data_IF_807192786435
#
_entry.id   IF_807192786435
#
_cell.length_a   1.000
_cell.length_b   1.000
_cell.length_c   1.000
_cell.angle_alpha   90.00
_cell.angle_beta   90.00
_cell.angle_gamma   90.00
#
_symmetry.space_group_name_H-M   'P 1'
#
loop_
_entity.id
_entity.type
_entity.pdbx_description
1 polymer ?
#
# COMPACT_ATOMS: atom_id res chain seq x y z
N UNK A 1 -17.24 3.43 -14.09
CA UNK A 1 -15.78 4.33 -14.24
C UNK A 1 -15.80 4.95 -12.74
N UNK A 2 -14.85 4.94 -12.38
CA UNK A 2 -14.74 6.31 -10.93
C UNK A 2 -14.47 7.46 -11.99
N UNK A 3 -15.17 8.36 -11.71
CA UNK A 3 -15.37 9.62 -12.11
C UNK A 3 -14.36 10.31 -12.14
N UNK A 4 -13.03 10.03 -11.41
CA UNK A 4 -11.37 10.65 -10.62
C UNK A 4 -10.46 9.34 -10.78
N UNK A 5 -9.59 9.24 -11.56
CA UNK A 5 -8.39 8.13 -11.38
C UNK A 5 -7.46 8.76 -10.49
N UNK A 6 -7.58 10.01 -9.98
CA UNK A 6 -6.50 10.45 -8.87
C UNK A 6 -7.01 10.24 -7.29
N UNK A 7 -8.61 10.63 -7.12
CA UNK A 7 -8.65 10.04 -5.92
C UNK A 7 -9.50 9.02 -5.67
N UNK A 8 -10.00 8.43 -4.29
CA UNK A 8 -11.11 7.36 -4.20
C UNK A 8 -11.16 7.66 -2.76
N UNK A 9 -12.65 7.10 -2.56
CA UNK A 9 -12.61 6.83 -1.14
C UNK A 9 -12.22 5.80 -0.25
N UNK A 10 -11.55 5.96 0.52
CA UNK A 10 -10.72 4.80 1.39
C UNK A 10 -12.22 3.94 2.10
N UNK A 11 -12.97 3.11 2.15
CA UNK A 11 -13.49 2.14 2.83
C UNK A 11 -13.41 2.15 4.54
N UNK A 12 -13.90 2.19 5.44
CA UNK A 12 -13.31 1.67 6.41
C UNK A 12 -12.67 3.31 7.25
N UNK A 13 -11.75 3.63 6.26
CA UNK A 13 -11.06 4.85 6.95
C UNK A 13 -12.24 5.89 7.01
N UNK A 14 -12.92 5.66 5.99
CA UNK A 14 -14.01 7.05 5.84
C UNK A 14 -13.53 8.27 5.15
N UNK A 15 -12.26 8.22 4.24
CA UNK A 15 -12.05 9.37 4.01
C UNK A 15 -11.27 9.29 2.43
N UNK A 16 -11.22 10.62 1.71
CA UNK A 16 -11.27 10.02 0.36
C UNK A 16 -9.32 10.61 0.49
N UNK A 17 -8.83 9.69 -0.54
CA UNK A 17 -7.56 9.81 -0.39
C UNK A 17 -6.93 9.85 -1.96
N UNK A 18 -6.01 10.28 -2.46
CA UNK A 18 -5.32 10.42 -3.42
C UNK A 18 -4.61 8.82 -3.47
N UNK A 19 -4.65 8.22 -4.92
CA UNK A 19 -4.44 6.87 -5.21
C UNK A 19 -3.35 6.38 -5.19
N UNK A 20 -1.93 7.27 -4.79
CA UNK A 20 -0.67 6.73 -4.48
C UNK A 20 -0.66 7.20 -3.24
N UNK A 21 -0.38 5.93 -1.67
CA UNK A 21 0.34 6.26 -0.50
C UNK A 21 1.66 6.45 -0.84
N UNK A 22 2.61 7.22 0.30
CA UNK A 22 3.59 7.14 0.21
C UNK A 22 4.73 6.55 1.43
N UNK A 23 5.90 5.84 0.86
CA UNK A 23 6.34 5.18 2.00
C UNK A 23 7.63 6.07 1.86
N UNK A 24 8.02 6.55 3.26
CA UNK A 24 9.46 7.67 3.22
C UNK A 24 10.50 7.23 3.73
N UNK A 25 10.82 5.67 3.51
CA UNK A 25 12.10 4.87 3.67
C UNK A 25 13.06 4.72 3.43
N UNK A 26 13.01 5.05 1.92
CA UNK A 26 13.44 4.51 0.59
C UNK A 26 14.78 5.58 0.38
N UNK A 27 14.18 7.10 0.62
CA UNK A 27 15.43 8.00 0.37
C UNK A 27 15.06 9.75 0.61
N UNK A 28 13.87 9.61 0.47
CA UNK A 28 13.24 10.74 0.53
C UNK A 28 13.08 11.43 1.76
N UNK A 29 12.63 12.86 1.57
CA UNK A 29 12.77 13.65 3.36
C UNK A 29 11.42 14.08 3.49
N UNK A 30 11.38 15.41 4.47
CA UNK A 30 10.32 15.80 4.85
C UNK A 30 9.87 16.72 4.05
N UNK A 31 10.91 17.91 3.15
CA UNK A 31 10.22 18.73 1.73
C UNK A 31 10.01 17.87 0.84
N UNK A 32 10.47 16.42 0.66
CA UNK A 32 9.44 15.91 -0.41
C UNK A 32 7.84 15.31 0.24
N UNK A 33 7.82 15.03 1.74
CA UNK A 33 6.17 14.82 2.19
C UNK A 33 5.21 15.91 1.72
N UNK A 34 6.44 17.23 2.36
CA UNK A 34 5.06 18.62 2.03
C UNK A 34 4.99 18.74 0.30
N UNK A 35 5.73 18.52 -0.75
CA UNK A 35 5.59 18.59 -2.12
C UNK A 35 4.50 17.67 -2.41
N UNK A 36 4.38 16.50 -1.81
CA UNK A 36 3.81 15.36 -2.28
C UNK A 36 2.02 15.84 -1.62
N UNK A 37 2.26 16.74 -0.44
CA UNK A 37 1.02 16.79 0.43
C UNK A 37 0.40 18.30 -1.04
N UNK A 38 1.00 18.94 -1.12
CA UNK A 38 0.56 19.86 -2.06
C UNK A 38 0.46 19.42 -3.39
N UNK A 39 0.81 17.94 -4.05
CA UNK A 39 0.05 17.48 -5.03
C UNK A 39 -0.91 16.93 -4.83
N UNK A 40 -1.69 16.48 -3.79
CA UNK A 40 -2.96 15.96 -3.17
C UNK A 40 -2.56 14.85 -2.44
N UNK A 41 -1.45 14.69 -2.72
CA UNK A 41 -1.23 13.32 -1.90
C UNK A 41 -1.82 13.08 -0.38
N UNK A 42 -2.09 12.47 0.68
CA UNK A 42 -2.74 12.72 1.72
C UNK A 42 -2.88 11.02 2.52
N UNK A 43 -1.80 10.24 1.97
CA UNK A 43 -1.89 8.67 2.72
C UNK A 43 -0.64 8.62 3.23
N UNK A 44 -0.15 8.65 3.80
CA UNK A 44 1.67 8.46 4.30
C UNK A 44 2.02 7.04 5.20
N UNK A 45 2.61 6.69 4.91
CA UNK A 45 3.38 5.30 5.43
C UNK A 45 4.37 5.33 6.47
N UNK A 46 3.45 5.26 7.63
CA UNK A 46 4.84 5.65 8.86
C UNK A 46 5.35 4.30 9.70
N UNK A 47 6.38 4.25 10.06
CA UNK A 47 7.40 3.27 11.05
C UNK A 47 8.49 4.16 11.55
N UNK A 48 8.89 3.32 12.73
CA UNK A 48 9.99 3.78 13.67
C UNK A 48 11.46 4.02 13.09
N UNK A 49 11.42 3.34 11.84
CA UNK A 49 12.44 3.96 10.81
C UNK A 49 12.77 5.26 10.24
N UNK A 50 11.30 5.54 10.04
CA UNK A 50 11.18 6.69 9.02
C UNK A 50 11.40 8.25 9.22
N UNK A 51 12.49 8.40 10.18
CA UNK A 51 13.12 9.46 11.02
C UNK A 51 13.16 10.63 9.71
N UNK A 52 13.63 10.29 8.48
CA UNK A 52 13.98 11.61 7.77
C UNK A 52 12.54 12.22 7.58
N UNK A 53 11.25 11.62 7.25
CA UNK A 53 9.94 11.84 6.90
C UNK A 53 9.26 12.49 8.30
N UNK A 54 9.52 12.16 8.87
CA UNK A 54 8.76 12.84 10.54
C UNK A 54 8.56 14.17 10.78
N UNK A 55 9.45 14.70 10.61
CA UNK A 55 8.65 16.67 10.38
C UNK A 55 8.09 16.99 9.49
N UNK A 56 8.24 16.13 8.21
CA UNK A 56 7.29 16.23 6.80
C UNK A 56 5.88 16.06 7.45
N UNK A 57 5.52 14.89 7.68
CA UNK A 57 4.53 13.83 8.08
C UNK A 57 3.70 14.77 9.02
N UNK A 58 4.22 15.02 10.12
CA UNK A 58 3.92 15.81 11.43
C UNK A 58 3.27 17.29 10.60
N UNK A 59 4.31 17.81 10.12
CA UNK A 59 3.93 19.18 9.29
C UNK A 59 2.41 19.42 8.33
N UNK A 60 2.05 18.03 7.51
CA UNK A 60 1.06 17.71 6.87
C UNK A 60 -0.18 17.58 7.90
N UNK A 61 -0.01 16.88 8.84
CA UNK A 61 -0.88 16.40 9.86
C UNK A 61 -1.46 17.68 10.50
N UNK A 62 -0.65 18.76 10.91
CA UNK A 62 -0.88 19.86 11.89
C UNK A 62 -1.89 21.15 10.97
N UNK A 63 -1.71 20.56 9.17
CA UNK A 63 -2.45 21.21 8.23
C UNK A 63 -3.82 21.13 8.42
N UNK A 64 -4.27 19.75 8.34
CA UNK A 64 -5.38 19.39 8.24
C UNK A 64 -5.19 17.85 8.25
N UNK A 65 -5.77 17.23 9.51
CA UNK A 65 -5.98 16.79 10.27
C UNK A 65 -6.65 15.36 9.36
N UNK A 66 -7.73 15.83 9.28
CA UNK A 66 -9.08 15.06 8.87
C UNK A 66 -8.91 14.55 7.54
N UNK A 67 -8.32 15.13 6.62
CA UNK A 67 -7.92 15.21 5.33
C UNK A 67 -7.02 13.51 5.33
N UNK A 68 -5.75 13.68 6.36
CA UNK A 68 -4.29 13.21 6.01
C UNK A 68 -5.09 11.60 6.86
N UNK A 69 -4.42 10.62 6.30
CA UNK A 69 -4.21 9.45 6.56
C UNK A 69 -3.21 8.93 7.17
N UNK A 70 -2.92 8.33 8.82
CA UNK A 70 -1.34 7.85 9.03
C UNK A 70 -1.46 6.50 8.90
N UNK A 71 -1.27 5.77 8.29
CA UNK A 71 -1.05 4.00 8.19
C UNK A 71 0.36 3.86 8.79
N UNK A 72 0.55 3.23 9.64
CA UNK A 72 1.38 2.67 10.75
C UNK A 72 1.20 1.30 10.09
N UNK A 73 2.53 0.96 9.83
CA UNK A 73 3.09 -0.74 9.68
C UNK A 73 3.96 -1.24 11.11
N UNK A 74 3.65 -1.80 11.71
CA UNK A 74 4.06 -2.57 12.62
C UNK A 74 3.88 -4.02 13.57
N UNK A 75 4.82 -4.83 13.92
CA UNK A 75 4.75 -5.89 14.36
C UNK A 75 5.15 -6.01 15.71
N UNK A 76 5.19 -7.41 16.38
CA UNK A 76 5.11 -7.78 17.86
C UNK A 76 5.05 -8.98 17.93
N UNK A 77 5.63 -9.57 19.18
CA UNK A 77 4.93 -11.02 19.53
C UNK A 77 3.72 -11.29 20.40
N UNK A 78 3.95 -10.15 21.55
CA UNK A 78 3.08 -9.50 22.01
C UNK A 78 2.38 -8.49 22.02
N UNK A 79 1.44 -8.13 22.47
CA UNK A 79 0.53 -6.45 22.67
C UNK A 79 1.11 -5.63 23.15
N UNK A 80 2.30 -5.91 23.93
CA UNK A 80 2.25 -4.82 24.42
C UNK A 80 3.27 -4.07 23.91
N UNK A 81 3.96 -4.55 22.56
CA UNK A 81 5.54 -4.22 21.84
C UNK A 81 4.56 -3.39 21.02
N UNK A 82 3.03 -3.95 20.46
CA UNK A 82 1.63 -2.79 19.88
C UNK A 82 1.98 -1.61 20.41
N UNK A 83 1.48 -1.65 21.34
CA UNK A 83 1.23 -0.54 22.21
C UNK A 83 2.15 0.18 22.30
N UNK A 84 3.17 0.28 22.82
CA UNK A 84 4.32 0.62 22.44
C UNK A 84 4.34 1.45 21.35
N UNK A 85 4.52 0.82 20.04
CA UNK A 85 5.19 1.49 18.79
C UNK A 85 3.83 2.33 18.89
N UNK A 86 2.40 2.06 18.54
CA UNK A 86 1.46 3.11 18.64
C UNK A 86 2.07 4.32 19.73
N UNK A 87 2.29 4.54 20.45
CA UNK A 87 2.31 5.33 21.57
C UNK A 87 3.42 6.32 21.35
N UNK A 88 4.40 5.07 20.68
CA UNK A 88 6.13 6.16 20.26
C UNK A 88 5.33 6.87 18.85
N UNK A 89 4.36 6.52 18.00
CA UNK A 89 4.26 6.94 16.47
C UNK A 89 3.36 8.30 16.93
N UNK A 90 2.51 8.12 18.22
CA UNK A 90 1.75 9.25 18.23
C UNK A 90 2.22 10.49 18.83
N UNK A 91 3.72 10.34 19.53
CA UNK A 91 4.15 10.92 20.43
C UNK A 91 5.53 11.93 19.62
N UNK A 92 6.31 10.80 18.40
CA UNK A 92 6.60 11.03 16.87
C UNK A 92 6.04 12.16 16.07
N UNK A 93 4.74 11.64 15.84
CA UNK A 93 4.06 12.17 14.69
C UNK A 93 3.28 13.38 15.60
N UNK A 94 3.32 13.76 16.40
CA UNK A 94 2.83 14.73 17.71
C UNK A 94 0.62 14.96 17.17
N UNK A 95 0.46 13.99 17.26
CA UNK A 95 -0.97 13.42 16.70
C UNK A 95 -1.69 12.37 17.78
N UNK A 96 -2.84 12.76 17.83
CA UNK A 96 -3.87 12.07 19.22
C UNK A 96 -4.12 9.86 18.11
N UNK A 97 -4.09 10.37 16.77
CA UNK A 97 -4.47 9.18 16.47
C UNK A 97 -3.81 8.44 15.25
N UNK A 98 -3.67 7.14 15.39
CA UNK A 98 -3.62 6.72 13.77
C UNK A 98 -4.43 6.44 12.84
N UNK A 99 -4.54 6.58 11.63
CA UNK A 99 -5.94 6.11 10.74
C UNK A 99 -6.05 4.89 10.92
N UNK A 100 -4.66 4.75 10.61
CA UNK A 100 -4.65 2.77 10.48
C UNK A 100 -3.32 2.11 10.99
N UNK A 101 -3.61 0.95 11.23
CA UNK A 101 -2.57 0.35 12.06
C UNK A 101 -2.83 -0.90 11.18
N UNK A 102 -1.48 -1.55 10.71
CA UNK A 102 -1.05 -2.85 9.93
C UNK A 102 -0.26 -3.60 10.98
N UNK A 103 -0.60 -4.80 10.98
CA UNK A 103 0.31 -6.11 11.56
C UNK A 103 1.24 -6.07 10.24
N UNK A 104 2.34 -6.24 10.50
CA UNK A 104 3.18 -6.80 9.51
C UNK A 104 2.95 -8.31 9.22
N UNK A 105 3.07 -8.58 8.17
CA UNK A 105 3.90 -10.21 7.41
C UNK A 105 2.82 -11.20 7.44
N UNK A 106 1.51 -11.45 7.57
CA UNK A 106 0.84 -12.01 8.19
C UNK A 106 1.19 -13.54 6.74
N UNK A 107 1.99 -14.47 7.08
CA UNK A 107 2.18 -15.83 6.18
C UNK A 107 1.42 -16.82 6.65
N UNK A 108 2.21 -17.73 5.72
CA UNK A 108 1.77 -19.53 6.06
C UNK A 108 1.85 -19.78 7.53
N UNK A 109 3.03 -19.69 8.05
CA UNK A 109 3.48 -19.90 8.97
C UNK A 109 3.12 -19.00 10.40
N UNK A 110 2.74 -17.97 10.18
CA UNK A 110 2.16 -16.94 11.15
C UNK A 110 0.98 -17.41 11.84
N UNK A 111 1.11 -17.69 13.54
CA UNK A 111 0.24 -18.68 14.38
C UNK A 111 -0.59 -17.54 14.22
N UNK A 112 -1.99 -18.00 14.61
CA UNK A 112 -3.03 -17.04 15.22
C UNK A 112 -2.70 -16.05 16.36
N UNK A 113 -2.81 -14.59 16.04
CA UNK A 113 -2.09 -13.88 16.74
C UNK A 113 -3.38 -12.96 17.58
N UNK A 114 -4.70 -14.18 17.95
CA UNK A 114 -5.56 -13.33 18.44
C UNK A 114 -5.17 -12.55 19.82
N UNK A 115 -4.25 -12.88 20.64
CA UNK A 115 -3.97 -11.81 21.60
C UNK A 115 -3.03 -10.22 21.07
N UNK A 116 -2.42 -10.38 19.43
CA UNK A 116 -2.51 -8.71 19.12
C UNK A 116 -3.71 -8.45 18.33
N UNK A 117 -4.82 -8.36 18.07
CA UNK A 117 -5.97 -8.18 17.70
C UNK A 117 -6.34 -7.75 18.99
N UNK A 118 -7.06 -8.62 19.84
CA UNK A 118 -7.32 -7.73 21.28
C UNK A 118 -6.63 -6.47 21.45
N UNK A 119 -5.34 -6.46 21.46
CA UNK A 119 -4.58 -5.27 21.51
C UNK A 119 -4.87 -4.57 20.54
N UNK A 120 -5.08 -4.42 19.53
CA UNK A 120 -5.57 -3.22 18.50
C UNK A 120 -7.21 -3.14 18.69
N UNK A 121 -7.75 -4.16 19.23
CA UNK A 121 -9.34 -3.88 19.67
C UNK A 121 -9.43 -2.61 20.62
N UNK A 122 -8.25 -3.04 21.48
CA UNK A 122 -8.24 -2.48 23.15
C UNK A 122 -8.15 -0.73 22.15
N UNK A 123 -6.72 -0.57 21.52
CA UNK A 123 -6.36 0.68 20.97
C UNK A 123 -7.70 1.26 20.45
N UNK A 124 -8.29 0.65 19.19
CA UNK A 124 -9.11 1.19 19.01
C UNK A 124 -10.69 1.79 19.79
N UNK A 125 -10.54 1.24 20.64
CA UNK A 125 -11.55 1.35 21.75
C UNK A 125 -11.09 2.90 22.61
N UNK A 126 -9.68 2.78 22.74
CA UNK A 126 -9.09 3.60 22.84
C UNK A 126 -9.13 5.65 22.15
N UNK A 127 -9.37 5.26 21.22
CA UNK A 127 -9.52 6.19 20.34
C UNK A 127 -7.95 6.33 19.55
N UNK A 128 -6.89 5.57 20.11
CA UNK A 128 -5.66 5.55 19.16
C UNK A 128 -5.14 5.55 17.95
N UNK A 129 -6.07 4.33 17.36
CA UNK A 129 -6.19 3.88 15.86
C UNK A 129 -7.40 3.82 15.19
N UNK A 130 -7.68 4.30 14.64
CA UNK A 130 -8.98 3.89 13.98
C UNK A 130 -9.19 2.43 13.08
N UNK A 131 -8.48 2.38 12.01
CA UNK A 131 -8.84 1.01 11.40
C UNK A 131 -7.72 -0.03 11.48
N UNK A 132 -8.12 -0.94 12.07
CA UNK A 132 -7.19 -2.55 11.87
C UNK A 132 -6.82 -3.02 10.68
N UNK A 133 -5.47 -2.92 10.09
CA UNK A 133 -5.19 -3.42 8.75
C UNK A 133 -4.34 -4.79 8.52
N UNK A 134 -3.58 -5.36 7.96
CA UNK A 134 -2.85 -6.05 7.52
C UNK A 134 -1.88 -6.00 6.24
N UNK A 135 -0.51 -6.18 6.20
CA UNK A 135 -0.31 -6.46 5.19
C UNK A 135 0.49 -8.29 5.15
N UNK A 136 -0.14 -8.55 3.99
CA UNK A 136 -0.06 -10.21 4.03
C UNK A 136 0.35 -10.64 2.65
N UNK A 137 1.01 -11.74 2.60
CA UNK A 137 1.68 -12.75 1.28
C UNK A 137 1.05 -13.67 1.25
N UNK A 138 0.51 -14.84 2.10
CA UNK A 138 -0.60 -15.79 1.69
C UNK A 138 -2.08 -15.21 1.37
N UNK A 139 -2.30 -15.20 0.17
CA UNK A 139 -3.87 -14.86 -0.94
C UNK A 139 -4.78 -15.62 -0.23
N UNK A 140 -4.67 -17.14 0.14
CA UNK A 140 -5.80 -17.63 0.41
C UNK A 140 -6.30 -17.21 1.40
N UNK A 141 -5.51 -16.77 3.13
CA UNK A 141 -5.45 -16.41 3.79
C UNK A 141 -6.03 -15.25 3.55
N UNK A 142 -5.69 -13.81 2.75
CA UNK A 142 -6.06 -12.67 2.92
C UNK A 142 -7.71 -12.83 2.09
N UNK A 143 -7.77 -13.79 0.89
CA UNK A 143 -9.54 -13.89 0.92
C UNK A 143 -10.26 -14.81 2.12
N UNK A 144 -9.89 -14.86 3.24
CA UNK A 144 -10.71 -15.75 4.17
C UNK A 144 -10.19 -14.24 5.24
N UNK A 145 -9.51 -13.26 5.17
CA UNK A 145 -9.65 -12.18 6.08
C UNK A 145 -10.44 -10.97 5.09
N UNK A 146 -10.99 -11.50 4.32
CA UNK A 146 -11.82 -10.36 3.97
C UNK A 146 -13.42 -10.58 3.90
N UNK A 147 -13.25 -11.94 4.02
CA UNK A 147 -14.79 -12.46 4.20
C UNK A 147 -15.23 -12.53 5.50
N UNK A 148 -14.23 -12.25 6.57
CA UNK A 148 -14.80 -12.44 8.13
C UNK A 148 -13.23 -12.18 8.91
N UNK A 149 -13.40 -11.29 9.20
CA UNK A 149 -11.97 -10.49 10.60
C UNK A 149 -12.58 -8.93 11.05
N UNK A 150 -11.43 -8.91 12.65
CA UNK A 150 -11.77 -7.24 12.48
C UNK A 150 -10.52 -6.88 11.64
N UNK A 151 -10.26 -7.32 10.52
CA UNK A 151 -9.29 -6.75 9.90
C UNK A 151 -10.34 -6.14 8.75
N UNK A 152 -10.26 -4.43 8.75
CA UNK A 152 -10.63 -3.68 7.59
C UNK A 152 -9.95 -3.00 6.73
N UNK A 153 -8.38 -3.79 7.06
CA UNK A 153 -7.48 -3.10 5.40
C UNK A 153 -6.53 -3.94 5.25
N UNK A 154 -6.51 -4.30 3.95
CA UNK A 154 -5.58 -5.55 3.25
C UNK A 154 -4.24 -4.65 2.41
N UNK A 155 -3.78 -5.25 2.76
CA UNK A 155 -2.35 -4.24 1.97
C UNK A 155 -1.54 -5.52 1.26
N UNK A 156 -1.80 -6.09 -0.02
CA UNK A 156 -0.84 -6.80 -0.65
C UNK A 156 -0.31 -6.54 -2.00
N UNK A 157 0.18 -7.76 -2.54
CA UNK A 157 1.22 -7.45 -3.81
C UNK A 157 0.44 -8.24 -4.81
N UNK A 158 0.34 -6.81 -5.88
CA UNK A 158 -0.29 -7.15 -6.60
C UNK A 158 0.25 -5.96 -7.91
N UNK A 159 0.31 -6.41 -9.19
CA UNK A 159 1.33 -6.39 -10.11
C UNK A 159 1.29 -6.79 -11.10
N UNK A 160 1.82 -6.39 -12.51
CA UNK A 160 1.70 -7.35 -14.07
C UNK A 160 2.37 -8.71 -13.99
N UNK A 161 3.13 -8.84 -12.67
CA UNK A 161 3.93 -10.00 -12.67
C UNK A 161 2.98 -11.29 -11.68
N UNK A 162 2.62 -10.68 -10.46
CA UNK A 162 1.74 -11.09 -9.64
C UNK A 162 0.22 -10.81 -9.13
N UNK A 163 -0.39 -11.37 -10.47
CA UNK A 163 -1.74 -11.18 -10.82
C UNK A 163 -2.69 -12.26 -9.69
N UNK A 164 -2.12 -12.71 -8.88
CA UNK A 164 -2.95 -14.31 -8.21
C UNK A 164 -4.25 -13.42 -7.39
N UNK A 165 -3.86 -12.12 -6.75
CA UNK A 165 -4.78 -11.53 -6.08
C UNK A 165 -6.02 -11.69 -6.84
N UNK A 166 -6.38 -11.32 -7.96
CA UNK A 166 -7.55 -11.27 -8.58
C UNK A 166 -8.57 -12.69 -8.93
N UNK A 167 -7.73 -13.65 -8.70
CA UNK A 167 -8.05 -14.92 -8.53
C UNK A 167 -8.69 -15.51 -6.89
N UNK A 168 -7.94 -14.69 -5.73
CA UNK A 168 -7.87 -15.47 -4.84
C UNK A 168 -8.17 -14.42 -3.54
N UNK A 169 -8.00 -13.19 -3.88
CA UNK A 169 -8.88 -12.03 -2.85
C UNK A 169 -9.74 -11.51 -3.73
N UNK A 170 -9.78 -10.75 -4.64
CA UNK A 170 -10.78 -9.60 -5.11
C UNK A 170 -12.17 -10.71 -5.12
N UNK A 171 -12.40 -11.69 -5.52
CA UNK A 171 -13.81 -12.28 -5.63
C UNK A 171 -14.33 -12.44 -3.86
N UNK A 172 -13.68 -12.04 -2.70
CA UNK A 172 -14.21 -12.22 -1.15
C UNK A 172 -14.11 -10.75 -1.07
N UNK A 173 -14.00 -10.04 -1.53
CA UNK A 173 -14.26 -8.46 -1.08
C UNK A 173 -15.41 -7.61 -1.04
N UNK A 174 -16.21 -8.25 -1.59
CA UNK A 174 -17.74 -7.52 -1.79
C UNK A 174 -18.26 -7.84 -0.30
N UNK A 175 -18.87 -8.54 0.42
CA UNK A 175 -19.18 -8.96 1.36
C UNK A 175 -19.26 -8.29 2.48
N UNK A 176 -17.97 -7.68 2.67
CA UNK A 176 -17.32 -6.51 3.86
C UNK A 176 -16.83 -5.42 3.56
N UNK A 177 -16.27 -5.27 2.50
CA UNK A 177 -15.91 -4.13 1.35
C UNK A 177 -14.43 -3.70 1.99
N UNK A 178 -13.37 -4.28 2.44
CA UNK A 178 -12.68 -3.86 3.37
C UNK A 178 -11.66 -2.74 2.64
N UNK A 179 -10.87 -2.08 3.14
CA UNK A 179 -9.86 -1.40 1.93
C UNK A 179 -8.85 -1.69 1.75
N UNK A 180 -8.43 -1.95 0.11
CA UNK A 180 -7.46 -3.15 -0.69
C UNK A 180 -6.05 -1.77 -0.85
N UNK A 181 -5.18 -1.94 -0.38
CA UNK A 181 -3.87 -1.21 -0.94
C UNK A 181 -3.03 -2.50 -1.40
N UNK A 182 -2.36 -1.79 -3.22
CA UNK A 182 -1.52 -2.57 -3.33
C UNK A 182 0.24 -1.70 -3.22
N UNK A 183 0.49 -2.93 -3.31
CA UNK A 183 2.63 -2.65 -3.21
C UNK A 183 2.73 -3.21 -4.08
N UNK A 184 4.21 -3.16 -4.01
CA UNK A 184 5.40 -3.41 -5.04
C UNK A 184 4.65 -3.30 -6.68
N UNK A 185 3.83 -2.54 -6.93
CA UNK A 185 4.04 -2.21 -8.40
C UNK A 185 4.70 -2.36 -9.70
N UNK A 186 5.96 -2.03 -8.91
CA UNK A 186 7.16 -2.44 -10.20
C UNK A 186 7.54 -3.51 -10.06
N UNK A 187 7.11 -4.69 -9.22
CA UNK A 187 7.59 -5.60 -8.57
C UNK A 187 9.54 -5.96 -8.51
N UNK A 188 9.29 -4.57 -7.89
CA UNK A 188 11.22 -4.50 -7.55
C UNK A 188 11.86 -4.11 -8.31
N UNK A 189 11.79 -2.93 -9.59
CA UNK A 189 12.08 -2.36 -10.74
C UNK A 189 12.34 -3.62 -11.45
N UNK A 190 11.80 -4.94 -11.59
CA UNK A 190 11.82 -5.91 -13.06
C UNK A 190 10.91 -5.85 -13.56
N UNK A 191 10.26 -4.78 -13.73
CA UNK A 191 8.67 -4.31 -14.83
C UNK A 191 9.33 -3.28 -15.56
N UNK A 192 10.42 -2.73 -15.19
CA UNK A 192 10.98 -1.12 -15.27
C UNK A 192 12.34 -1.40 -15.86
N UNK A 193 13.00 -2.55 -15.64
CA UNK A 193 14.30 -3.04 -15.96
C UNK A 193 14.35 -3.81 -17.23
N UNK A 194 15.22 -4.15 -18.21
CA UNK A 194 15.68 -5.03 -19.33
C UNK A 194 16.14 -5.81 -18.92
N UNK A 195 15.48 -6.86 -19.27
CA UNK A 195 15.57 -8.63 -18.60
C UNK A 195 16.57 -9.49 -19.60
N UNK A 196 17.80 -9.63 -19.21
CA UNK A 196 18.79 -10.43 -20.30
C UNK A 196 17.69 -11.72 -20.89
N UNK A 197 17.74 -11.62 -22.47
CA UNK A 197 16.93 -13.05 -23.29
C UNK A 197 15.58 -12.17 -23.28
N UNK A 198 15.13 -10.88 -22.84
CA UNK A 198 13.70 -10.57 -23.22
C UNK A 198 13.81 -8.87 -24.24
N UNK A 199 13.66 -9.60 -25.52
CA UNK A 199 13.75 -8.17 -26.74
C UNK A 199 12.00 -7.23 -26.59
N UNK A 200 11.68 -7.73 -25.16
CA UNK A 200 10.30 -6.98 -24.96
C UNK A 200 10.88 -5.62 -24.65
N UNK A 201 10.55 -4.15 -24.57
CA UNK A 201 10.87 -2.96 -23.60
C UNK A 201 10.30 -3.29 -22.57
N UNK A 202 11.24 -2.96 -21.18
CA UNK A 202 10.56 -2.84 -20.01
C UNK A 202 9.68 -2.17 -20.30
N UNK A 203 8.65 -2.46 -19.19
CA UNK A 203 7.26 -1.07 -18.86
C UNK A 203 8.14 -0.38 -18.51
N UNK A 204 7.26 1.07 -18.41
CA UNK A 204 7.59 2.42 -17.66
C UNK A 204 7.14 2.33 -16.49
N UNK A 205 7.58 3.15 -15.43
CA UNK A 205 6.67 3.35 -14.40
C UNK A 205 5.21 3.86 -14.27
N UNK A 206 4.85 4.53 -15.11
CA UNK A 206 3.88 4.99 -15.27
C UNK A 206 2.79 3.78 -15.64
N UNK A 207 3.08 3.02 -16.50
CA UNK A 207 2.14 1.84 -17.44
C UNK A 207 2.06 0.79 -15.99
N UNK A 208 2.77 0.45 -14.63
CA UNK A 208 3.21 -0.15 -13.95
C UNK A 208 1.89 0.01 -12.75
N UNK A 209 1.68 1.62 -12.60
CA UNK A 209 1.08 2.17 -11.26
C UNK A 209 -0.42 2.16 -12.12
N UNK A 210 -0.44 2.43 -13.43
CA UNK A 210 -1.79 2.45 -14.00
C UNK A 210 -2.74 1.30 -14.07
N UNK A 211 -1.64 0.19 -14.38
CA UNK A 211 -2.39 -1.35 -14.20
C UNK A 211 -2.53 -1.41 -13.07
N UNK A 212 -1.77 -1.37 -11.86
CA UNK A 212 -2.38 -1.72 -10.54
C UNK A 212 -3.76 -0.50 -10.35
N UNK A 213 -3.89 -0.21 -10.59
CA UNK A 213 -5.01 1.39 -10.42
C UNK A 213 -6.13 1.38 -11.23
N UNK A 214 -6.12 0.40 -12.63
CA UNK A 214 -7.06 0.27 -13.42
C UNK A 214 -7.47 -0.96 -12.80
N UNK A 215 -7.75 -1.85 -11.63
CA UNK A 215 -8.55 -2.98 -11.33
C UNK A 215 -9.26 -1.64 -10.15
N UNK A 216 -10.78 -2.37 -10.28
CA UNK A 216 -11.63 -1.34 -9.44
C UNK A 216 -11.70 -1.86 -8.20
N UNK A 217 -11.14 -3.24 -7.50
CA UNK A 217 -10.84 -3.38 -6.09
C UNK A 217 -9.31 -2.90 -5.82
N UNK A 218 -8.54 -1.95 -6.59
CA UNK A 218 -7.40 -1.32 -5.77
C UNK A 218 -7.77 -0.31 -5.70
N UNK A 219 -7.96 0.25 -4.11
CA UNK A 219 -8.43 1.94 -3.56
C UNK A 219 -6.97 2.47 -4.12
N UNK A 220 -5.57 2.35 -3.51
CA UNK A 220 -4.27 3.03 -3.69
C UNK A 220 -3.07 1.75 -4.28
N UNK A 221 -2.42 2.62 -4.59
CA UNK A 221 -1.02 2.02 -4.91
C UNK A 221 0.07 2.81 -3.95
N UNK A 222 0.94 1.72 -3.10
CA UNK A 222 2.37 2.53 -2.45
C UNK A 222 3.42 2.52 -3.48
N UNK A 223 3.99 3.67 -3.41
CA UNK A 223 5.07 4.23 -4.21
C UNK A 223 6.06 4.64 -2.88
N UNK A 224 7.23 3.77 -3.36
CA UNK A 224 8.52 3.98 -2.18
C UNK A 224 9.89 4.90 -2.94
N UNK A 225 9.96 6.01 -3.54
CA UNK A 225 10.48 6.75 -3.96
C UNK A 225 11.90 6.84 -3.79
N UNK A 226 13.32 7.04 -4.14
CA UNK A 226 14.43 7.32 -3.58
C UNK A 226 14.81 8.36 -3.86
N UNK A 227 14.13 9.05 -4.47
CA UNK A 227 14.60 10.87 -4.83
C UNK A 227 12.91 11.32 -5.04
N UNK A 228 13.05 12.88 -4.74
CA UNK A 228 11.43 13.76 -5.80
C UNK A 228 11.40 13.35 -7.31
N UNK A 229 12.86 13.14 -7.83
CA UNK A 229 12.22 12.63 -9.35
C UNK A 229 11.49 11.17 -9.44
N UNK A 230 11.59 10.59 -8.52
CA UNK A 230 10.83 8.89 -8.86
C UNK A 230 9.89 9.56 -7.87
N UNK A 231 9.59 10.52 -7.23
CA UNK A 231 8.33 10.41 -6.90
C UNK A 231 7.35 11.55 -7.73
N UNK A 232 7.78 12.29 -8.40
CA UNK A 232 7.44 13.03 -9.66
C UNK A 232 6.95 11.80 -10.75
N UNK A 233 7.55 11.03 -11.20
CA UNK A 233 7.21 9.82 -12.44
C UNK A 233 6.22 9.01 -11.37
N UNK A 234 6.17 8.78 -10.57
CA UNK A 234 4.74 8.20 -9.68
C UNK A 234 3.64 8.68 -9.78
N UNK A 235 3.77 10.52 -9.50
CA UNK A 235 2.34 11.04 -9.74
C UNK A 235 1.87 11.07 -11.43
N UNK A 236 2.86 11.20 -12.33
CA UNK A 236 2.53 11.40 -13.93
C UNK A 236 1.55 10.26 -14.02
N UNK A 237 1.86 8.83 -13.39
CA UNK A 237 0.44 7.51 -13.12
C UNK A 237 -0.59 8.24 -13.49
N UNK A 238 -0.81 9.41 -12.68
CA UNK A 238 -2.15 9.15 -12.22
C UNK A 238 -2.81 10.51 -13.44
N UNK A 239 -2.25 11.49 -13.76
CA UNK A 239 -2.43 12.06 -14.70
C UNK A 239 -3.36 11.59 -16.06
N UNK A 240 -2.09 10.21 -16.68
CA UNK A 240 -2.49 9.95 -17.54
C UNK A 240 -3.73 9.07 -17.64
N UNK A 241 -4.67 8.64 -16.06
CA UNK A 241 -5.58 8.25 -16.14
C UNK A 241 -5.67 6.50 -16.56
N UNK A 242 -6.81 5.91 -16.21
CA UNK A 242 -6.67 4.29 -16.22
C UNK A 242 -6.49 3.84 -17.84
N UNK A 243 -5.37 2.62 -17.76
CA UNK A 243 -4.74 2.27 -19.43
C UNK A 243 -6.09 1.71 -20.39
N UNK A 244 -5.88 1.36 -21.32
CA UNK A 244 -6.72 1.45 -22.30
C UNK A 244 -6.62 -0.30 -22.34
N UNK A 245 -7.60 -0.70 -22.99
CA UNK A 245 -7.59 -2.32 -23.48
C UNK A 245 -6.15 -2.64 -24.10
N UNK A 246 -5.82 -2.32 -24.95
CA UNK A 246 -4.46 -2.51 -25.78
C UNK A 246 -3.12 -2.22 -24.41
N UNK A 247 -3.12 -1.16 -23.52
CA UNK A 247 -2.18 -1.37 -22.75
C UNK A 247 -2.00 -2.15 -21.68
N UNK A 248 -3.68 -2.56 -21.40
CA UNK A 248 -3.49 -3.46 -20.55
C UNK A 248 -3.29 -4.94 -20.88
N UNK A 249 -3.64 -5.33 -22.39
CA UNK A 249 -3.19 -6.35 -23.11
C UNK A 249 -1.52 -6.49 -22.53
N UNK A 250 -0.80 -5.34 -22.81
CA UNK A 250 0.54 -5.30 -23.42
C UNK A 250 1.40 -5.48 -21.69
N UNK A 251 0.41 -5.15 -20.77
CA UNK A 251 1.14 -4.69 -19.72
C UNK A 251 1.27 -6.17 -18.62
N UNK A 252 -0.22 -6.63 -19.28
CA UNK A 252 0.03 -8.04 -18.42
C UNK A 252 0.75 -9.40 -19.43
N UNK A 253 1.07 -8.93 -21.18
CA UNK A 253 1.82 -9.75 -21.32
C UNK A 253 3.54 -9.70 -21.35
N UNK A 254 3.95 -8.45 -20.71
CA UNK A 254 4.88 -8.55 -20.49
C UNK A 254 4.85 -8.84 -18.72
N UNK A 255 4.06 -8.58 -18.27
CA UNK A 255 3.77 -9.14 -16.54
C UNK A 255 4.23 -10.98 -16.86
N UNK A 256 3.61 -11.80 -17.31
CA UNK A 256 4.11 -13.12 -17.97
C UNK A 256 5.19 -13.86 -18.48
N UNK A 257 5.77 -13.07 -19.12
CA UNK A 257 7.04 -12.94 -19.68
C UNK A 257 7.91 -12.97 -18.67
N UNK A 258 8.33 -12.03 -18.08
CA UNK A 258 9.06 -11.76 -16.65
C UNK A 258 8.78 -12.57 -15.52
N UNK A 259 7.42 -12.92 -15.25
CA UNK A 259 6.82 -14.07 -14.41
C UNK A 259 7.72 -15.58 -14.99
N UNK A 260 7.62 -15.70 -16.00
CA UNK A 260 7.85 -17.03 -16.64
C UNK A 260 9.96 -17.12 -16.07
N UNK A 261 10.48 -16.17 -17.07
CA UNK A 261 12.03 -15.94 -17.41
C UNK A 261 12.43 -16.29 -16.01
N UNK A 262 11.92 -15.58 -14.28
CA UNK A 262 12.72 -15.89 -13.54
C UNK A 262 12.48 -17.12 -12.69
N UNK A 263 11.01 -18.05 -13.36
CA UNK A 263 11.02 -19.59 -12.92
C UNK A 263 12.47 -20.04 -13.45
N UNK A 264 12.36 -20.07 -14.73
CA UNK A 264 13.44 -20.43 -15.39
C UNK A 264 15.31 -20.31 -14.68
N UNK A 265 15.11 -19.54 -14.26
CA UNK A 265 16.45 -18.96 -13.58
C UNK A 265 16.59 -19.37 -12.19
N UNK A 266 15.26 -19.95 -11.92
CA UNK A 266 15.51 -20.84 -10.07
C UNK A 266 15.30 -22.45 -10.04
N UNK A 267 15.27 -22.86 -11.59
CA UNK A 267 15.53 -24.34 -12.15
C UNK A 267 16.64 -24.76 -12.73
N UNK A 268 17.76 -23.53 -13.09
CA UNK A 268 19.11 -24.35 -13.12
C UNK A 268 20.05 -23.86 -12.14
#
# INVERSE_FOLDING_TARGET
>A
MPTNFKTTHLPKVEKNVYRLGIAGNYGIDSSDIEWAAEQGANYWIWGASYKKVADGISHVLHQDRDKQVVAMLGWGVFGWQIRKHVENALRQLNTDYLDVFKLSWLGKMSSDRQGLIDTLLELKLEGKIRVIGTSIHDRARAGRIALDSEIDLLMVRYNAKHTGAEQEIFPHLEMRNPALIAYTALAWNQLTRPLKGLDTPPLTTELCYRFVLSNPHVHLALTGPANREQLKQSFAALELGPLSTEEMELVREYGRQVKAKKKLDYVK
#
